data_IF_858695418432
#
_entry.id   IF_858695418432
#
_cell.length_a   1.000
_cell.length_b   1.000
_cell.length_c   1.000
_cell.angle_alpha   90.00
_cell.angle_beta   90.00
_cell.angle_gamma   90.00
#
_symmetry.space_group_name_H-M   'P 1'
#
loop_
_entity.id
_entity.type
_entity.pdbx_description
1 polymer ?
#
# COMPACT_ATOMS: atom_id res chain seq x y z
N UNK A 1 15.78 -37.18 18.96
CA UNK A 1 15.45 -35.78 19.25
C UNK A 1 14.93 -34.87 18.29
N UNK A 2 13.49 -35.19 18.04
CA UNK A 2 12.94 -34.68 16.92
C UNK A 2 11.62 -34.25 17.15
N UNK A 3 11.02 -32.90 16.47
CA UNK A 3 9.88 -32.52 16.82
C UNK A 3 9.86 -30.85 17.80
N UNK A 4 11.26 -30.07 16.94
CA UNK A 4 10.75 -28.23 17.12
C UNK A 4 10.80 -28.43 15.62
N UNK A 5 9.83 -29.07 14.73
CA UNK A 5 9.90 -28.79 12.98
C UNK A 5 9.24 -27.24 13.80
N UNK A 6 9.80 -26.01 13.66
CA UNK A 6 9.28 -24.52 14.07
C UNK A 6 7.99 -24.44 13.38
N UNK A 7 6.90 -24.85 13.41
CA UNK A 7 5.90 -24.78 12.95
C UNK A 7 5.24 -23.40 12.32
N UNK A 8 5.28 -23.32 11.28
CA UNK A 8 5.29 -22.11 10.69
C UNK A 8 3.90 -21.27 11.16
N UNK A 9 3.66 -20.12 11.79
CA UNK A 9 3.03 -20.09 12.23
C UNK A 9 1.58 -19.79 11.28
N UNK A 10 0.15 -20.03 12.07
CA UNK A 10 -0.68 -20.31 11.35
C UNK A 10 -1.32 -18.66 10.88
N UNK A 11 -2.18 -18.64 9.79
CA UNK A 11 -2.18 -17.19 8.94
C UNK A 11 -3.13 -16.38 9.98
N UNK A 12 -3.58 -17.07 10.88
CA UNK A 12 -4.11 -16.24 12.29
C UNK A 12 -3.17 -15.70 13.47
N UNK A 13 -1.81 -16.78 13.09
CA UNK A 13 -1.09 -16.19 14.42
C UNK A 13 -0.41 -15.33 13.75
N UNK A 14 0.12 -15.20 12.30
CA UNK A 14 1.07 -14.39 11.71
C UNK A 14 -0.24 -12.83 11.76
N UNK A 15 -1.38 -13.02 11.21
CA UNK A 15 -2.14 -11.93 11.82
C UNK A 15 -2.06 -11.65 13.10
N UNK A 16 -1.91 -11.97 13.83
CA UNK A 16 -1.85 -11.47 15.36
C UNK A 16 -0.76 -10.39 15.82
N UNK A 17 0.77 -11.22 15.16
CA UNK A 17 2.02 -10.74 15.08
C UNK A 17 1.98 -9.44 14.90
N UNK A 18 1.59 -9.07 13.40
CA UNK A 18 1.54 -8.52 12.59
C UNK A 18 0.34 -7.09 13.16
N UNK A 19 -0.38 -7.62 13.88
CA UNK A 19 -1.02 -6.42 15.10
C UNK A 19 -0.39 -6.39 16.31
N UNK A 20 0.56 -6.62 16.54
CA UNK A 20 1.45 -6.84 17.74
C UNK A 20 2.12 -5.94 17.37
N UNK A 21 2.54 -5.75 16.18
CA UNK A 21 3.72 -4.97 15.72
C UNK A 21 3.30 -3.77 15.66
N UNK A 22 1.85 -3.72 15.45
CA UNK A 22 1.10 -2.35 15.22
C UNK A 22 1.63 -1.27 16.92
N UNK A 23 1.70 -1.52 17.73
CA UNK A 23 1.60 -1.19 19.16
C UNK A 23 2.80 -1.10 19.54
N UNK A 24 4.35 -0.83 19.33
CA UNK A 24 5.41 -0.65 19.43
C UNK A 24 5.89 0.15 18.16
N UNK A 25 6.27 1.43 18.53
CA UNK A 25 7.33 2.20 17.88
C UNK A 25 8.53 1.71 17.44
N UNK A 26 8.92 0.67 16.80
CA UNK A 26 10.03 0.57 15.96
C UNK A 26 9.90 0.86 14.69
N UNK A 27 10.98 1.92 14.33
CA UNK A 27 11.14 2.51 12.75
C UNK A 27 11.78 1.38 11.55
N UNK A 28 12.17 0.02 12.48
CA UNK A 28 12.41 -1.09 11.24
C UNK A 28 11.43 -2.13 10.83
N UNK A 29 10.40 -1.84 11.65
CA UNK A 29 9.54 -3.06 11.33
C UNK A 29 9.30 -2.87 9.74
N UNK A 30 8.89 -1.79 9.21
CA UNK A 30 9.01 -1.64 7.77
C UNK A 30 9.76 -3.18 6.58
N UNK A 31 11.36 -2.99 7.44
CA UNK A 31 11.49 -4.20 6.37
C UNK A 31 11.02 -5.89 6.75
N UNK A 32 10.64 -5.53 8.64
CA UNK A 32 10.19 -7.18 8.70
C UNK A 32 8.85 -7.15 7.90
N UNK A 33 8.07 -6.16 7.53
CA UNK A 33 6.73 -6.58 6.80
C UNK A 33 6.70 -7.18 5.39
N UNK A 34 7.94 -6.43 5.03
CA UNK A 34 7.87 -7.34 3.18
C UNK A 34 7.78 -8.46 3.01
N UNK A 35 8.19 -9.89 3.69
CA UNK A 35 7.87 -10.78 3.35
C UNK A 35 6.67 -10.94 3.88
N UNK A 36 5.87 -10.45 4.10
CA UNK A 36 4.22 -10.96 4.72
C UNK A 36 3.35 -10.21 3.21
N UNK A 37 3.74 -9.12 1.92
CA UNK A 37 3.29 -9.34 0.66
C UNK A 37 2.85 -10.04 0.07
N UNK A 38 3.99 -11.06 0.15
CA UNK A 38 3.41 -12.22 -0.52
C UNK A 38 3.20 -13.82 0.37
N UNK A 39 2.34 -13.39 1.50
CA UNK A 39 1.99 -14.75 2.33
C UNK A 39 0.72 -15.02 1.23
N UNK A 40 0.60 -16.56 1.40
CA UNK A 40 -0.14 -16.97 0.53
C UNK A 40 -1.80 -17.15 0.76
N UNK A 41 -1.79 -16.38 2.21
CA UNK A 41 -3.12 -15.96 2.97
C UNK A 41 -3.47 -14.43 2.42
N UNK A 42 -4.82 -14.14 1.47
CA UNK A 42 -4.98 -12.74 1.12
C UNK A 42 -5.29 -12.26 2.46
N UNK A 43 -5.47 -12.18 3.68
CA UNK A 43 -5.97 -11.87 4.84
C UNK A 43 -4.52 -10.92 5.70
N UNK A 44 -3.60 -11.96 5.55
CA UNK A 44 -2.01 -11.91 6.10
C UNK A 44 -1.45 -10.54 4.82
N UNK A 45 -1.29 -10.75 3.72
CA UNK A 45 -1.70 -9.34 2.34
C UNK A 45 -2.22 -8.07 2.89
N UNK A 46 -3.27 -8.37 2.79
CA UNK A 46 -4.06 -7.53 3.17
C UNK A 46 -3.40 -6.17 4.53
N UNK A 47 -3.23 -7.12 6.34
CA UNK A 47 -2.71 -6.95 6.92
C UNK A 47 -1.34 -6.31 6.85
N UNK A 48 -0.27 -6.61 6.05
CA UNK A 48 0.44 -6.06 5.75
C UNK A 48 0.41 -5.35 4.84
N UNK A 49 -0.13 -5.06 4.03
CA UNK A 49 -0.14 -3.59 3.25
C UNK A 49 -0.96 -2.71 4.26
N UNK A 50 -1.98 -2.83 5.05
CA UNK A 50 -2.46 -1.81 5.54
C UNK A 50 -1.16 -1.35 7.06
N UNK A 51 -0.63 -2.04 7.39
CA UNK A 51 0.55 -1.62 7.96
C UNK A 51 1.57 -0.85 7.56
N UNK A 52 1.73 -1.14 6.23
CA UNK A 52 2.76 -0.35 5.51
C UNK A 52 2.10 0.64 5.65
N UNK A 53 1.06 0.78 5.09
CA UNK A 53 0.27 2.38 4.79
C UNK A 53 -0.07 3.30 5.90
N UNK A 54 -0.44 2.65 7.03
CA UNK A 54 -0.07 3.08 8.07
C UNK A 54 0.81 3.80 8.55
N UNK A 55 0.82 5.58 8.84
CA UNK A 55 2.07 6.47 8.76
C UNK A 55 2.64 7.12 7.60
N UNK A 56 2.31 6.44 6.36
CA UNK A 56 2.95 6.68 5.13
C UNK A 56 2.39 8.19 5.23
N UNK A 57 3.18 9.23 4.76
CA UNK A 57 2.84 10.56 4.61
C UNK A 57 3.99 11.53 4.61
N UNK A 58 3.81 12.17 3.51
CA UNK A 58 5.17 12.82 2.92
C UNK A 58 6.41 12.17 2.49
N UNK A 59 7.79 12.23 2.86
CA UNK A 59 8.83 11.27 2.23
C UNK A 59 8.87 9.89 2.50
N UNK A 60 7.76 9.01 3.67
CA UNK A 60 7.29 7.96 3.03
C UNK A 60 6.64 7.10 2.29
N UNK A 61 5.64 8.54 1.13
CA UNK A 61 5.11 8.11 -0.04
C UNK A 61 6.12 7.36 -1.04
N UNK A 62 7.00 7.48 -0.91
CA UNK A 62 8.28 7.15 -2.37
C UNK A 62 8.61 5.85 -1.82
N UNK A 63 9.06 5.26 -0.49
CA UNK A 63 9.27 4.13 0.20
C UNK A 63 7.82 2.97 0.06
N UNK A 64 6.77 3.85 0.64
CA UNK A 64 5.72 3.01 0.31
C UNK A 64 5.71 2.16 -0.94
N UNK A 65 5.31 3.34 -2.17
CA UNK A 65 5.57 2.96 -3.11
C UNK A 65 6.23 1.85 -4.31
N UNK A 66 7.52 1.91 -3.50
CA UNK A 66 8.59 0.74 -4.28
C UNK A 66 7.81 -0.12 -3.31
N UNK A 67 7.39 -0.09 -2.35
CA UNK A 67 7.00 -1.97 -1.92
C UNK A 67 5.68 -2.18 -2.19
N UNK A 68 4.91 -1.03 -3.05
CA UNK A 68 3.59 -1.86 -3.32
C UNK A 68 2.94 -1.34 -4.70
N UNK A 69 3.97 -0.63 -5.68
CA UNK A 69 3.54 -1.04 -6.93
C UNK A 69 3.78 -2.53 -7.40
N UNK A 70 4.62 -3.26 -6.93
CA UNK A 70 4.65 -4.57 -7.79
C UNK A 70 3.15 -5.19 -7.34
N UNK A 71 2.58 -4.86 -6.37
CA UNK A 71 1.66 -5.71 -5.62
C UNK A 71 0.05 -5.43 -7.17
N UNK A 72 0.62 -4.04 -7.54
CA UNK A 72 -0.74 -3.60 -8.30
C UNK A 72 -0.63 -4.73 -9.83
N UNK A 73 0.00 -5.76 -10.02
CA UNK A 73 0.25 -6.69 -10.62
C UNK A 73 0.21 -7.92 -10.51
N UNK A 74 -0.73 -8.20 -9.20
CA UNK A 74 -0.94 -9.20 -8.66
C UNK A 74 -2.01 -9.93 -8.90
N UNK A 75 -1.95 -11.24 -9.28
CA UNK A 75 -2.90 -11.87 -9.83
C UNK A 75 -4.51 -12.26 -9.32
N UNK A 76 -4.38 -11.64 -8.20
CA UNK A 76 -5.61 -11.76 -7.27
C UNK A 76 -6.18 -10.25 -7.07
N UNK A 77 -7.23 -10.05 -7.56
CA UNK A 77 -8.03 -8.61 -7.41
C UNK A 77 -8.02 -7.71 -6.04
N UNK A 78 -7.94 -8.46 -4.86
CA UNK A 78 -8.23 -7.82 -3.83
C UNK A 78 -7.46 -7.12 -3.75
N UNK A 79 -5.83 -8.24 -3.24
CA UNK A 79 -3.99 -7.54 -3.53
C UNK A 79 -4.38 -6.64 -4.21
N UNK A 80 -4.16 -6.20 -5.35
CA UNK A 80 -4.18 -5.20 -6.11
C UNK A 80 -4.83 -4.18 -5.99
N UNK A 81 -6.38 -4.19 -5.37
CA UNK A 81 -7.48 -3.09 -4.64
C UNK A 81 -6.71 -2.92 -3.65
N UNK A 82 -5.87 -3.48 -2.30
CA UNK A 82 -5.67 -2.75 -1.44
C UNK A 82 -4.68 -2.16 -1.84
N UNK A 83 -3.50 -2.59 -2.53
CA UNK A 83 -2.28 -1.86 -2.57
C UNK A 83 -2.86 -0.58 -3.49
N UNK A 84 -4.19 -0.62 -4.61
CA UNK A 84 -3.93 1.36 -4.55
C UNK A 84 -4.46 1.64 -3.94
N UNK A 85 -5.24 1.37 -3.20
CA UNK A 85 -6.27 2.38 -1.78
C UNK A 85 -5.46 2.87 -0.98
N UNK A 86 -4.31 1.93 -0.54
CA UNK A 86 -2.72 2.71 -0.01
C UNK A 86 -2.14 3.08 -0.36
N UNK A 87 -2.04 3.14 -1.98
CA UNK A 87 -0.86 3.77 -2.43
C UNK A 87 -1.65 5.46 -2.50
N UNK A 88 -3.08 5.37 -3.00
CA UNK A 88 -3.74 6.71 -2.92
C UNK A 88 -4.19 7.31 -1.62
N UNK A 89 -4.24 6.69 -0.35
CA UNK A 89 -4.23 7.46 0.96
C UNK A 89 -2.88 7.83 0.97
N UNK A 90 -1.85 7.55 0.94
CA UNK A 90 -0.13 8.11 0.95
C UNK A 90 -0.27 9.14 0.45
N UNK A 91 -0.83 9.37 -1.12
CA UNK A 91 -0.78 10.46 -2.14
C UNK A 91 0.67 9.92 -2.64
N UNK A 92 0.78 9.22 -3.19
CA UNK A 92 1.98 8.07 -3.88
C UNK A 92 2.53 8.73 -5.08
N UNK A 93 2.46 9.66 -5.39
CA UNK A 93 2.87 10.29 -7.35
C UNK A 93 3.35 9.23 -8.05
N UNK A 94 4.94 8.65 -7.77
CA UNK A 94 5.90 8.64 -7.81
C UNK A 94 4.73 7.10 -8.18
N UNK A 95 3.83 6.52 -8.10
CA UNK A 95 2.99 5.51 -8.39
C UNK A 95 1.89 5.58 -9.19
N UNK A 96 1.66 6.81 -9.92
CA UNK A 96 0.08 7.44 -11.17
C UNK A 96 0.69 6.72 -12.05
N UNK A 97 0.71 5.80 -12.85
CA UNK A 97 1.27 5.32 -14.02
C UNK A 97 1.01 3.71 -13.65
N UNK A 98 1.81 3.43 -12.92
CA UNK A 98 1.40 1.94 -12.37
C UNK A 98 -0.20 1.53 -11.48
N UNK A 99 -1.12 3.19 -11.18
CA UNK A 99 -2.03 2.63 -10.83
C UNK A 99 -3.17 3.37 -12.05
N UNK A 100 -2.66 4.15 -13.17
CA UNK A 100 -3.31 4.28 -13.76
C UNK A 100 -3.43 3.10 -15.11
N UNK A 101 -2.61 2.22 -14.95
CA UNK A 101 -2.83 0.92 -15.62
C UNK A 101 -3.60 0.00 -15.27
N UNK A 102 -3.99 0.21 -14.13
CA UNK A 102 -4.63 -0.51 -13.65
C UNK A 102 -6.39 -0.18 -13.95
N UNK A 103 -6.36 0.73 -14.70
CA UNK A 103 -8.03 1.60 -15.10
C UNK A 103 -8.25 0.85 -16.12
N UNK A 104 -7.44 0.04 -16.95
CA UNK A 104 -7.55 -1.32 -17.71
C UNK A 104 -7.92 -2.75 -17.23
N UNK A 105 -7.59 -2.68 -16.18
CA UNK A 105 -7.97 -4.18 -15.34
C UNK A 105 -9.05 -4.68 -15.38
N UNK A 106 -9.40 -6.04 -16.10
CA UNK A 106 -10.48 -6.84 -16.24
C UNK A 106 -11.86 -6.84 -15.19
N UNK A 107 -11.23 -6.75 -13.58
CA UNK A 107 -11.72 -6.52 -12.51
C UNK A 107 -12.64 -5.17 -12.30
N UNK A 108 -14.03 -4.93 -12.93
CA UNK A 108 -14.19 -3.64 -12.67
C UNK A 108 -13.97 -3.39 -11.08
N UNK A 109 -14.07 -4.04 -10.09
CA UNK A 109 -13.26 -2.80 -8.55
C UNK A 109 -12.08 -2.77 -8.66
N UNK A 110 -11.38 -3.25 -8.97
CA UNK A 110 -9.80 -3.07 -9.67
C UNK A 110 -9.56 -1.41 -10.23
N UNK A 111 -10.45 -1.07 -11.29
CA UNK A 111 -10.75 -0.32 -11.72
C UNK A 111 -11.43 1.00 -11.05
N UNK A 112 -12.54 1.01 -10.65
CA UNK A 112 -13.13 2.04 -9.47
C UNK A 112 -11.79 2.25 -8.47
N UNK A 113 -11.19 1.46 -7.95
CA UNK A 113 -10.07 1.46 -6.53
C UNK A 113 -8.75 2.22 -7.21
N UNK A 114 -8.23 2.19 -9.01
CA UNK A 114 -7.67 3.14 -9.62
C UNK A 114 -7.68 4.57 -9.70
N UNK A 115 -9.23 4.44 -10.24
CA UNK A 115 -9.43 6.02 -10.30
C UNK A 115 -9.57 6.36 -9.14
N UNK A 116 -10.04 5.57 -7.68
CA UNK A 116 -10.71 6.79 -6.85
C UNK A 116 -8.45 6.83 -6.11
N UNK A 117 -8.05 6.04 -6.54
CA UNK A 117 -6.48 6.48 -5.96
C UNK A 117 -5.88 7.37 -6.61
N UNK A 118 -5.83 7.88 -7.97
CA UNK A 118 -5.46 8.77 -8.99
C UNK A 118 -6.27 10.25 -8.59
N UNK A 119 -7.63 9.91 -8.50
CA UNK A 119 -8.31 11.05 -7.70
C UNK A 119 -7.82 11.71 -5.99
N UNK A 120 -6.93 10.74 -5.33
CA UNK A 120 -6.69 11.49 -3.88
C UNK A 120 -4.82 11.64 -4.07
N UNK A 121 -4.13 10.69 -4.87
CA UNK A 121 -2.76 11.53 -5.35
C UNK A 121 -2.84 12.63 -5.84
N UNK A 122 -3.86 13.09 -6.85
CA UNK A 122 -4.16 14.55 -7.64
C UNK A 122 -3.92 15.64 -6.35
N UNK A 123 -4.84 15.32 -5.22
CA UNK A 123 -5.85 16.38 -4.26
C UNK A 123 -4.76 16.73 -3.24
N UNK A 124 -3.49 15.92 -2.86
CA UNK A 124 -2.73 16.17 -1.52
C UNK A 124 -2.56 17.39 -1.46
N UNK A 125 -2.84 18.20 -0.72
CA UNK A 125 -2.49 19.80 -0.43
C UNK A 125 -1.21 20.40 -0.60
N UNK A 126 -0.29 19.53 -0.59
CA UNK A 126 1.41 20.16 -0.89
C UNK A 126 1.75 20.53 -2.28
N UNK A 127 1.08 20.44 -3.08
CA UNK A 127 1.02 21.00 -4.56
C UNK A 127 0.50 22.10 -5.02
N UNK A 128 1.04 23.22 -4.83
CA UNK A 128 0.48 24.87 -4.97
C UNK A 128 -0.87 24.91 -5.78
N UNK A 129 -1.33 25.48 -5.81
CA UNK A 129 -2.54 26.18 -5.93
C UNK A 129 -1.13 27.43 -6.71
N UNK A 130 -0.85 27.36 -7.96
CA UNK A 130 0.03 28.90 -8.50
C UNK A 130 -0.43 29.26 -8.62
N UNK A 131 -0.79 30.89 -7.73
CA UNK A 131 -1.40 31.84 -6.96
C UNK A 131 -1.51 32.32 -8.24
N UNK A 132 -2.80 33.15 -9.26
CA UNK A 132 -3.06 34.36 -10.21
C UNK A 132 -2.03 35.26 -9.84
N UNK A 133 -1.52 35.21 -11.19
CA UNK A 133 -0.74 36.58 -11.30
C UNK A 133 -1.33 37.06 -12.60
N UNK A 134 -2.14 37.85 -11.94
CA UNK A 134 -3.33 38.99 -12.94
C UNK A 134 -1.81 40.28 -12.92
N UNK A 135 -1.06 40.15 -13.73
CA UNK A 135 -0.10 41.14 -14.20
C UNK A 135 -1.16 42.76 -15.17
N UNK A 136 -1.52 43.16 -14.34
CA UNK A 136 -2.07 45.18 -14.34
C UNK A 136 -0.33 45.82 -14.49
N UNK A 137 -0.86 45.94 -15.69
CA UNK A 137 -0.36 47.22 -16.12
C UNK A 137 -0.41 47.83 -17.45
#
# INVERSE_FOLDING_TARGET
MDLLEEAEPSPAERAVLLRMLLDVPYRGIRARIHPFLRDRDPHVRKHAIDLLARGAGGHDARALAASLVPLTAAADARTVRHALAALGHAGARGAAEAIAACLDHPNMNVKKTAAAALARAGTWPGSGRSTVRGSSR
#
